data_IF_623298285097
#
_entry.id   IF_623298285097
#
_cell.length_a   1.000
_cell.length_b   1.000
_cell.length_c   1.000
_cell.angle_alpha   90.00
_cell.angle_beta   90.00
_cell.angle_gamma   90.00
#
_symmetry.space_group_name_H-M   'P 1'
#
loop_
_entity.id
_entity.type
_entity.pdbx_description
1 polymer ?
#
# COMPACT_ATOMS: atom_id res chain seq x y z
N UNK A 1 -6.24 17.89 -4.04
CA UNK A 1 -5.80 17.21 -2.56
C UNK A 1 -4.93 15.82 -3.16
N UNK A 2 -3.45 16.09 -2.48
CA UNK A 2 -2.54 14.47 -3.44
C UNK A 2 -2.49 13.07 -1.86
N UNK A 3 -3.89 12.75 -1.96
CA UNK A 3 -3.71 11.72 -1.00
C UNK A 3 -2.79 10.63 -1.14
N UNK A 4 -1.94 10.39 -2.26
CA UNK A 4 -1.01 9.57 -2.13
C UNK A 4 0.20 10.16 -1.95
N UNK A 5 1.06 9.10 -0.76
CA UNK A 5 2.25 9.15 0.09
C UNK A 5 3.66 9.87 -1.01
N UNK A 6 4.31 10.45 -0.90
CA UNK A 6 5.67 11.30 -1.72
C UNK A 6 6.45 10.11 -2.05
N UNK A 7 6.25 9.05 -0.97
CA UNK A 7 7.12 7.42 -1.06
C UNK A 7 6.46 7.11 -2.98
N UNK A 8 5.39 7.00 -3.66
CA UNK A 8 4.66 6.67 -4.36
C UNK A 8 5.00 7.52 -5.86
N UNK A 9 5.40 8.48 -5.49
CA UNK A 9 5.92 9.09 -6.70
C UNK A 9 6.80 9.43 -7.55
N UNK A 10 8.28 8.44 -7.02
CA UNK A 10 9.81 8.31 -7.20
C UNK A 10 9.68 6.77 -8.22
N UNK A 11 9.48 5.79 -7.03
CA UNK A 11 9.06 4.35 -7.50
C UNK A 11 8.94 3.85 -6.09
N UNK A 12 8.18 3.02 -6.24
CA UNK A 12 7.20 2.19 -4.94
C UNK A 12 7.48 0.63 -5.18
N UNK A 13 8.24 0.24 -4.17
CA UNK A 13 8.19 -1.39 -3.95
C UNK A 13 7.11 -1.74 -2.99
N UNK A 14 7.75 -2.96 -2.35
CA UNK A 14 6.58 -3.77 -1.41
C UNK A 14 6.55 -3.04 0.33
N UNK A 15 5.84 -3.02 0.81
CA UNK A 15 5.42 -2.32 2.17
C UNK A 15 6.73 -2.07 3.03
N UNK A 16 7.26 -3.21 3.23
CA UNK A 16 9.08 -3.23 3.41
C UNK A 16 10.00 -2.01 3.38
N UNK A 17 10.08 -1.79 2.35
CA UNK A 17 10.93 -0.34 1.64
C UNK A 17 9.61 0.98 1.98
N UNK A 18 8.79 0.94 2.11
CA UNK A 18 8.18 1.68 2.73
C UNK A 18 8.60 1.99 4.46
N UNK A 19 7.78 0.95 5.07
CA UNK A 19 8.26 1.15 6.44
C UNK A 19 9.48 1.47 6.95
N UNK A 20 10.45 1.20 6.25
CA UNK A 20 11.91 1.48 6.53
C UNK A 20 12.37 3.16 6.35
N UNK A 21 11.53 3.97 5.28
CA UNK A 21 11.60 4.76 4.49
C UNK A 21 10.58 6.51 5.26
N UNK A 22 9.82 5.43 6.07
CA UNK A 22 8.39 6.44 6.51
C UNK A 22 9.01 6.70 7.92
N UNK A 23 8.61 8.28 7.63
CA UNK A 23 9.25 8.78 8.80
C UNK A 23 8.61 9.04 10.16
N UNK A 24 6.96 8.62 9.85
CA UNK A 24 5.98 8.36 10.59
C UNK A 24 5.93 7.35 11.80
N UNK A 25 6.22 7.62 13.12
CA UNK A 25 6.45 6.51 14.52
C UNK A 25 6.31 5.67 14.22
N UNK A 26 4.57 5.72 14.27
CA UNK A 26 3.20 4.92 14.71
C UNK A 26 3.03 3.80 14.04
N UNK A 27 3.39 2.60 13.56
CA UNK A 27 3.05 1.48 12.71
C UNK A 27 2.20 1.75 12.28
N UNK A 28 0.90 1.50 12.74
CA UNK A 28 -0.58 1.43 12.71
C UNK A 28 -0.68 2.63 11.68
N UNK A 29 -0.17 3.69 11.87
CA UNK A 29 -0.40 4.69 10.60
C UNK A 29 0.38 4.29 9.33
N UNK A 30 1.13 4.17 9.45
CA UNK A 30 2.02 3.85 8.42
C UNK A 30 1.54 2.98 7.41
N UNK A 31 1.19 1.53 8.17
CA UNK A 31 0.09 0.82 7.48
C UNK A 31 -1.14 1.39 6.42
N UNK A 32 -2.04 2.28 7.48
CA UNK A 32 -2.94 3.07 6.91
C UNK A 32 -2.68 4.02 5.56
N UNK A 33 -1.73 4.20 5.75
CA UNK A 33 -1.27 5.18 4.87
C UNK A 33 -0.73 4.57 3.70
N UNK A 34 0.21 3.43 4.06
CA UNK A 34 0.38 2.74 2.94
C UNK A 34 -0.31 2.07 2.20
N UNK A 35 -1.65 1.75 2.43
CA UNK A 35 -2.92 1.15 2.31
C UNK A 35 -3.87 2.21 1.30
N UNK A 36 -3.99 3.13 1.80
CA UNK A 36 -5.05 4.51 1.15
C UNK A 36 -4.52 4.93 -0.09
N UNK A 37 -2.93 4.74 0.01
CA UNK A 37 -2.04 5.24 -1.16
C UNK A 37 -1.79 4.12 -2.13
N UNK A 38 -2.03 3.13 -2.01
CA UNK A 38 -2.15 1.85 -3.19
C UNK A 38 -3.89 1.79 -3.77
N UNK A 39 -4.80 2.26 -2.34
CA UNK A 39 -6.34 2.20 -2.81
C UNK A 39 -6.50 3.07 -3.81
N UNK A 40 -5.98 4.63 -3.62
CA UNK A 40 -6.32 5.62 -4.71
C UNK A 40 -5.09 5.61 -5.90
N UNK A 41 -3.97 4.73 -5.79
CA UNK A 41 -3.24 4.26 -7.09
C UNK A 41 -4.32 3.14 -8.07
N UNK A 42 -4.52 2.29 -7.35
CA UNK A 42 -5.47 1.52 -8.28
C UNK A 42 -6.71 1.76 -8.50
N UNK A 43 -7.40 2.74 -8.07
CA UNK A 43 -8.58 3.14 -8.68
C UNK A 43 -8.50 4.44 -9.50
N UNK A 44 -6.91 5.32 -9.57
CA UNK A 44 -7.41 6.35 -10.06
C UNK A 44 -6.07 6.64 -11.44
N UNK A 45 -5.10 5.63 -11.14
CA UNK A 45 -3.98 5.67 -11.90
C UNK A 45 -3.91 4.26 -13.20
N UNK A 46 -3.53 4.46 -13.90
CA UNK A 46 -3.39 3.68 -15.17
C UNK A 46 -1.68 2.78 -15.53
N UNK A 47 -2.57 1.79 -16.57
CA UNK A 47 -1.05 0.96 -16.40
C UNK A 47 -0.45 0.59 -15.27
N UNK A 48 1.72 0.15 -15.75
CA UNK A 48 1.59 -0.77 -14.89
C UNK A 48 1.80 -0.05 -13.71
N UNK A 49 1.39 1.21 -12.73
CA UNK A 49 1.40 1.46 -11.83
C UNK A 49 -0.14 0.97 -11.20
N UNK A 50 -1.20 1.13 -11.76
CA UNK A 50 -2.81 0.75 -11.43
C UNK A 50 -2.43 -0.97 -10.81
N UNK A 51 -1.84 -1.70 -12.35
CA UNK A 51 -1.62 -3.24 -12.01
C UNK A 51 -1.00 -3.48 -11.10
N UNK A 52 -0.05 -3.13 -10.76
CA UNK A 52 0.95 -3.41 -9.46
C UNK A 52 0.25 -2.98 -7.87
N UNK A 53 -0.04 -1.78 -7.82
CA UNK A 53 -0.92 -1.06 -6.72
C UNK A 53 -2.28 -2.52 -6.56
N UNK A 54 -2.83 -3.15 -7.43
CA UNK A 54 -3.71 -3.80 -7.56
C UNK A 54 -3.31 -4.81 -6.90
N UNK A 55 -2.43 -6.14 -7.62
CA UNK A 55 -1.21 -7.02 -7.29
C UNK A 55 -1.33 -6.72 -5.85
N UNK A 56 -0.50 -5.99 -5.06
CA UNK A 56 -0.26 -5.39 -3.80
C UNK A 56 -1.73 -5.72 -2.96
N UNK A 57 -2.43 -4.70 -3.14
CA UNK A 57 -3.97 -4.87 -2.32
C UNK A 57 -4.40 -6.32 -2.50
N UNK A 58 -4.44 -6.77 -3.59
CA UNK A 58 -5.11 -8.49 -3.63
C UNK A 58 -4.10 -9.40 -2.82
N UNK A 59 -3.08 -9.58 -2.49
CA UNK A 59 -1.98 -9.97 -2.07
C UNK A 59 -2.63 -9.66 -0.37
N UNK A 60 -2.54 -8.57 0.49
CA UNK A 60 -2.59 -8.00 1.33
C UNK A 60 -4.33 -8.37 2.16
N UNK A 61 -5.05 -8.51 1.12
CA UNK A 61 -6.09 -8.88 1.62
C UNK A 61 -6.66 -9.91 1.28
N UNK A 62 -5.89 -10.66 0.67
CA UNK A 62 -6.05 -12.48 0.97
C UNK A 62 -5.39 -13.20 2.07
N UNK A 63 -4.15 -12.63 2.72
CA UNK A 63 -3.36 -12.55 3.75
C UNK A 63 -3.98 -12.51 4.95
N UNK A 64 -4.81 -11.58 4.85
CA UNK A 64 -5.97 -11.21 6.41
C UNK A 64 -6.95 -11.91 6.20
N UNK A 65 -7.21 -12.06 5.01
CA UNK A 65 -8.66 -13.39 5.49
C UNK A 65 -8.32 -14.69 5.41
N UNK A 66 -7.00 -15.72 5.61
CA UNK A 66 -6.29 -16.47 5.55
C UNK A 66 -6.27 -16.29 7.41
N UNK A 67 -5.44 -15.40 7.69
CA UNK A 67 -5.13 -15.29 9.29
C UNK A 67 -6.37 -15.22 10.06
N UNK A 68 -7.44 -14.63 9.41
CA UNK A 68 -8.92 -14.74 10.24
C UNK A 68 -9.87 -16.42 9.69
N UNK A 69 -8.85 -17.26 8.84
CA UNK A 69 -9.67 -18.46 8.80
C UNK A 69 -8.57 -19.23 9.70
N UNK A 70 -7.33 -19.07 10.29
CA UNK A 70 -7.05 -20.08 11.57
C UNK A 70 -6.96 -19.54 12.44
N UNK A 71 -8.27 -18.64 13.07
CA UNK A 71 -8.10 -18.15 14.87
C UNK A 71 -9.92 -18.99 14.62
#
# INVERSE_FOLDING_TARGET
MSGIHEYFKRTFSDIEDFLNKCDIEQFDIKIDRYLKSLEIIADYETGKRKERATLLLNKYRKTSQYLLSEI
#
